data_IF_884431242127
#
_entry.id   IF_884431242127
#
_cell.length_a   1.000
_cell.length_b   1.000
_cell.length_c   1.000
_cell.angle_alpha   90.00
_cell.angle_beta   90.00
_cell.angle_gamma   90.00
#
_symmetry.space_group_name_H-M   'P 1'
#
loop_
_entity.id
_entity.type
_entity.pdbx_description
1 polymer ?
#
# COMPACT_ATOMS: atom_id res chain seq x y z
N UNK A 1 -12.63 19.46 19.79
CA UNK A 1 -11.99 19.76 18.16
C UNK A 1 -11.00 20.07 18.14
N UNK A 2 -10.77 21.21 18.15
CA UNK A 2 -9.54 21.94 17.53
C UNK A 2 -8.50 21.23 17.98
N UNK A 3 -8.51 21.06 19.57
CA UNK A 3 -6.85 20.50 19.85
C UNK A 3 -6.51 19.33 19.71
N UNK A 4 -7.53 18.23 19.52
CA UNK A 4 -7.40 16.93 18.73
C UNK A 4 -6.72 16.87 17.30
N UNK A 5 -7.10 17.60 16.36
CA UNK A 5 -6.74 18.09 15.54
C UNK A 5 -4.96 18.45 15.33
N UNK A 6 -4.93 19.79 16.04
CA UNK A 6 -3.23 20.21 16.13
C UNK A 6 -2.55 18.79 17.13
N UNK A 7 -3.01 18.52 17.65
CA UNK A 7 -2.30 17.31 18.09
C UNK A 7 -1.65 16.47 17.19
N UNK A 8 -2.74 15.85 16.52
CA UNK A 8 -2.19 14.42 15.24
C UNK A 8 -1.53 15.77 14.14
N UNK A 9 -1.24 16.67 13.81
CA UNK A 9 -0.65 17.31 12.90
C UNK A 9 0.67 17.36 13.92
N UNK A 10 0.75 17.80 15.06
CA UNK A 10 2.58 17.71 15.97
C UNK A 10 2.90 16.35 15.76
N UNK A 11 2.11 15.72 15.72
CA UNK A 11 2.41 13.51 15.71
C UNK A 11 2.70 13.50 14.45
N UNK A 12 2.08 13.97 13.47
CA UNK A 12 2.56 13.27 11.92
C UNK A 12 3.84 14.37 11.47
N UNK A 13 4.07 15.29 12.39
CA UNK A 13 4.97 16.08 11.95
C UNK A 13 6.31 15.57 12.07
N UNK A 14 5.75 15.23 14.25
CA UNK A 14 6.94 14.43 14.67
C UNK A 14 7.82 12.98 13.98
N UNK A 15 6.95 12.68 13.32
CA UNK A 15 7.15 11.43 12.75
C UNK A 15 8.09 11.53 11.17
N UNK A 16 7.48 12.40 10.66
CA UNK A 16 8.21 12.93 9.54
C UNK A 16 9.19 13.24 9.72
N UNK A 17 9.84 14.38 10.69
CA UNK A 17 11.35 14.78 11.13
C UNK A 17 12.03 13.72 11.53
N UNK A 18 11.23 12.81 12.32
CA UNK A 18 12.87 12.11 12.68
C UNK A 18 12.83 10.68 12.03
N UNK A 19 11.68 10.58 10.72
CA UNK A 19 12.21 9.42 9.49
C UNK A 19 12.89 10.47 8.60
N UNK A 20 13.07 11.61 7.95
CA UNK A 20 13.79 12.72 7.84
C UNK A 20 15.31 12.34 8.07
N UNK A 21 14.97 12.72 9.47
CA UNK A 21 16.45 12.79 10.26
C UNK A 21 16.81 10.94 10.44
N UNK A 22 16.53 10.26 10.30
CA UNK A 22 16.74 8.69 9.78
C UNK A 22 17.67 8.65 7.93
N UNK A 23 16.46 9.16 7.38
CA UNK A 23 17.03 9.00 6.24
C UNK A 23 18.54 9.66 5.85
N UNK A 24 18.54 10.65 6.25
CA UNK A 24 19.62 11.33 6.28
C UNK A 24 21.23 10.66 6.50
N UNK A 25 20.89 10.21 8.19
CA UNK A 25 21.56 8.90 8.84
C UNK A 25 22.20 7.92 7.38
N UNK A 26 20.46 7.26 6.69
CA UNK A 26 21.28 6.61 5.78
C UNK A 26 21.77 7.25 4.46
N UNK A 27 21.12 7.94 4.37
CA UNK A 27 21.95 8.63 3.24
C UNK A 27 23.81 8.82 3.35
N UNK A 28 24.40 9.23 4.87
CA UNK A 28 25.54 9.34 5.07
C UNK A 28 26.05 7.59 5.31
N UNK A 29 25.60 6.64 5.76
CA UNK A 29 25.80 5.36 5.83
C UNK A 29 25.94 4.39 4.55
N UNK A 30 24.65 4.58 3.82
CA UNK A 30 24.30 3.60 2.47
C UNK A 30 23.66 2.36 3.11
N UNK A 31 22.92 1.69 2.40
CA UNK A 31 22.51 0.82 2.64
C UNK A 31 23.01 -0.51 3.63
N UNK A 32 24.22 0.07 4.18
CA UNK A 32 24.89 -1.42 4.97
C UNK A 32 24.00 -1.20 6.47
N UNK A 33 23.34 0.40 6.61
CA UNK A 33 22.22 -0.30 8.18
C UNK A 33 21.24 -0.82 8.24
N UNK A 34 21.16 -1.56 6.87
CA UNK A 34 19.70 -2.30 6.87
C UNK A 34 19.82 -3.92 7.21
N UNK A 35 18.89 -4.32 7.08
CA UNK A 35 19.11 -6.04 7.07
C UNK A 35 19.46 -6.68 6.05
N UNK A 36 19.30 -5.53 4.72
CA UNK A 36 19.41 -6.36 3.41
C UNK A 36 20.71 -6.73 2.75
N UNK A 37 20.62 -7.62 1.92
CA UNK A 37 21.97 -7.95 1.46
C UNK A 37 21.71 -8.90 0.07
N UNK A 38 22.87 -9.20 -0.67
CA UNK A 38 22.44 -9.63 -1.95
C UNK A 38 21.70 -11.03 -2.20
N UNK A 39 21.29 -11.44 -0.92
CA UNK A 39 20.59 -12.46 -1.19
C UNK A 39 18.74 -11.75 -0.45
N UNK A 40 18.51 -10.62 0.23
CA UNK A 40 17.44 -10.41 0.64
C UNK A 40 17.84 -8.57 0.39
N UNK A 41 17.55 -8.51 -1.68
CA UNK A 41 17.79 -6.86 -1.98
C UNK A 41 16.29 -6.05 -1.67
N UNK A 42 15.53 -6.70 -1.24
CA UNK A 42 14.54 -5.97 -1.15
C UNK A 42 13.78 -6.09 -0.07
N UNK A 43 14.05 -5.44 0.93
CA UNK A 43 13.72 -5.70 2.57
C UNK A 43 12.15 -4.58 2.86
N UNK A 44 11.76 -4.23 4.18
CA UNK A 44 10.59 -3.84 4.33
C UNK A 44 10.70 -2.66 3.95
N UNK A 45 11.39 -1.76 3.14
CA UNK A 45 10.82 -0.53 2.28
C UNK A 45 9.89 -0.79 1.12
N UNK A 46 10.19 -2.27 0.51
CA UNK A 46 9.61 -2.24 -0.82
C UNK A 46 8.27 -3.24 -0.49
N UNK A 47 8.18 -3.73 1.01
CA UNK A 47 6.79 -4.13 1.23
C UNK A 47 6.08 -3.05 1.50
N UNK A 48 6.38 -2.10 2.94
CA UNK A 48 5.40 -0.55 2.88
C UNK A 48 5.27 -0.15 1.55
N UNK A 49 6.20 -0.17 0.63
CA UNK A 49 6.07 0.62 -1.10
C UNK A 49 4.63 0.18 -1.39
N UNK A 50 5.17 -1.31 -1.80
CA UNK A 50 3.48 -2.12 -2.48
C UNK A 50 2.31 -1.92 -1.22
N UNK A 51 2.26 -2.02 -0.24
CA UNK A 51 0.95 -1.85 0.81
C UNK A 51 0.75 -0.31 0.62
N UNK A 52 1.71 0.87 0.58
CA UNK A 52 0.76 2.44 0.37
C UNK A 52 0.47 2.32 -0.67
N UNK A 53 0.69 1.84 -1.88
CA UNK A 53 0.73 1.86 -3.52
C UNK A 53 -0.68 1.07 -3.33
N UNK A 54 -1.13 -0.18 -2.17
CA UNK A 54 -2.60 -0.89 -2.23
C UNK A 54 -3.49 0.25 -1.79
N UNK A 55 -3.09 0.83 -0.98
CA UNK A 55 -3.98 1.80 -0.49
C UNK A 55 -4.85 2.87 -1.10
N UNK A 56 -3.36 3.51 -1.58
CA UNK A 56 -3.66 4.30 -2.30
C UNK A 56 -4.89 4.09 -3.62
N UNK A 57 -4.34 2.96 -4.59
CA UNK A 57 -5.14 2.38 -5.68
C UNK A 57 -6.77 2.05 -5.39
N UNK A 58 -6.80 1.77 -4.12
CA UNK A 58 -7.84 1.14 -3.13
C UNK A 58 -9.24 2.24 -3.20
N UNK A 59 -8.53 3.64 -2.58
CA UNK A 59 -8.92 5.08 -2.41
C UNK A 59 -9.40 5.62 -3.74
N UNK A 60 -8.56 5.37 -4.53
CA UNK A 60 -8.84 5.95 -6.06
C UNK A 60 -10.03 5.12 -6.57
N UNK A 61 -10.19 4.07 -6.56
CA UNK A 61 -10.74 3.09 -7.34
C UNK A 61 -12.87 3.17 -6.77
N UNK A 62 -12.42 3.37 -5.14
CA UNK A 62 -13.56 3.61 -4.62
C UNK A 62 -14.01 4.88 -5.16
N UNK A 63 -13.63 6.24 -4.80
CA UNK A 63 -13.78 7.58 -5.06
C UNK A 63 -14.29 7.35 -7.15
N UNK A 64 -13.56 6.79 -7.94
CA UNK A 64 -13.63 7.09 -9.32
C UNK A 64 -15.53 6.18 -9.49
N UNK A 65 -15.54 4.68 -8.54
CA UNK A 65 -16.73 4.29 -8.74
C UNK A 65 -17.78 4.92 -8.60
N UNK A 66 -17.88 6.02 -7.40
CA UNK A 66 -18.69 6.75 -6.75
C UNK A 66 -19.03 7.45 -7.87
N UNK A 67 -17.91 8.77 -8.59
CA UNK A 67 -18.62 9.41 -9.53
C UNK A 67 -19.04 8.97 -10.78
N UNK A 68 -18.37 7.86 -11.39
CA UNK A 68 -18.51 7.29 -12.48
C UNK A 68 -20.20 6.63 -12.52
N UNK A 69 -20.60 5.88 -11.38
CA UNK A 69 -21.64 5.04 -11.23
C UNK A 69 -23.28 6.21 -10.27
N UNK A 70 -22.50 7.45 -10.20
CA UNK A 70 -23.47 8.10 -9.25
C UNK A 70 -24.13 7.64 -8.18
N UNK A 71 -23.64 6.85 -6.74
CA UNK A 71 -23.62 6.56 -6.10
C UNK A 71 -24.05 7.40 -4.93
N UNK A 72 -25.25 8.07 -4.81
CA UNK A 72 -25.56 8.98 -4.09
C UNK A 72 -25.07 8.40 -2.57
N UNK A 73 -25.63 7.38 -1.98
CA UNK A 73 -24.94 7.16 -0.61
C UNK A 73 -23.37 6.58 -0.97
N UNK A 74 -23.11 7.21 -1.30
CA UNK A 74 -21.70 7.43 -1.21
C UNK A 74 -21.04 8.41 -1.69
N UNK A 75 -21.66 9.13 -2.20
CA UNK A 75 -20.99 10.68 -2.88
C UNK A 75 -20.31 11.59 -1.59
N UNK A 76 -20.53 11.59 0.09
CA UNK A 76 -19.91 11.99 0.93
C UNK A 76 -18.59 11.37 1.27
N UNK A 77 -18.06 10.11 0.80
CA UNK A 77 -17.48 9.80 1.42
C UNK A 77 -16.02 9.72 0.05
N UNK A 78 -16.39 10.29 -1.28
CA UNK A 78 -15.38 10.67 -2.61
C UNK A 78 -14.17 11.68 -2.01
N UNK A 79 -14.73 12.55 -1.46
CA UNK A 79 -13.38 13.77 -1.19
C UNK A 79 -12.19 13.03 -0.21
N UNK A 80 -12.72 11.74 0.93
CA UNK A 80 -12.27 10.98 1.68
C UNK A 80 -10.91 10.19 1.00
N UNK A 81 -11.90 9.42 -0.01
CA UNK A 81 -11.43 8.62 -0.77
C UNK A 81 -9.94 8.91 -1.67
N UNK A 82 -10.32 9.95 -2.59
CA UNK A 82 -9.25 10.58 -3.48
C UNK A 82 -8.53 11.48 -2.66
N UNK A 83 -8.76 11.84 -1.27
CA UNK A 83 -7.61 12.30 -0.54
C UNK A 83 -6.35 11.32 -0.05
N UNK A 84 -7.07 10.25 0.62
CA UNK A 84 -6.56 9.42 1.04
C UNK A 84 -5.42 8.56 -0.05
N UNK A 85 -6.45 8.52 -1.58
CA UNK A 85 -5.44 7.81 -2.55
C UNK A 85 -4.10 8.82 -2.40
N UNK A 86 -4.07 10.20 -2.80
CA UNK A 86 -3.33 11.34 -3.06
C UNK A 86 -2.71 11.15 -1.69
N UNK A 87 -2.57 11.17 -0.29
CA UNK A 87 -1.77 11.29 0.53
C UNK A 87 -0.64 9.72 0.37
N UNK A 88 -1.29 8.52 0.35
CA UNK A 88 -0.83 7.30 0.50
C UNK A 88 0.14 7.02 -1.32
N UNK A 89 -0.07 7.88 -2.42
CA UNK A 89 0.66 8.17 -2.98
C UNK A 89 1.25 8.56 -3.20
N UNK A 90 2.09 9.92 -2.59
CA UNK A 90 2.90 10.71 -2.22
C UNK A 90 4.04 9.68 -1.81
N UNK A 91 2.69 9.54 -0.38
CA UNK A 91 4.02 8.20 0.75
C UNK A 91 4.90 6.90 -0.07
N UNK A 92 3.60 6.70 -0.87
CA UNK A 92 4.69 5.39 -1.58
C UNK A 92 5.76 5.81 -2.69
N UNK A 93 5.74 7.19 -3.15
CA UNK A 93 6.88 7.68 -4.30
C UNK A 93 7.99 8.06 -2.82
N UNK A 94 7.66 8.71 -1.83
CA UNK A 94 8.61 8.50 -0.40
C UNK A 94 9.02 7.74 -0.08
N UNK A 95 8.26 6.53 -0.25
CA UNK A 95 9.01 4.84 -0.22
C UNK A 95 10.25 4.66 -0.85
N UNK A 96 9.83 4.79 -2.35
CA UNK A 96 10.97 4.39 -3.44
C UNK A 96 11.90 5.30 -3.19
N UNK A 97 11.97 6.20 -2.34
CA UNK A 97 13.33 7.21 -2.62
C UNK A 97 14.18 7.03 -1.43
N UNK A 98 13.60 6.51 -0.47
CA UNK A 98 13.65 5.94 0.76
C UNK A 98 14.97 4.49 0.51
N UNK A 99 14.39 3.83 -0.22
CA UNK A 99 14.79 2.43 -0.75
C UNK A 99 16.06 3.03 -1.80
N UNK A 100 16.50 3.65 -2.74
CA UNK A 100 17.52 3.91 -3.36
C UNK A 100 18.86 4.24 -2.27
N UNK A 101 19.66 3.08 -2.67
CA UNK A 101 20.91 3.14 -1.97
C UNK A 101 21.69 4.86 -2.86
N UNK A 102 21.38 4.94 -4.48
CA UNK A 102 22.26 6.03 -5.08
C UNK A 102 21.05 6.84 -5.54
N UNK A 103 20.49 8.01 -4.60
CA UNK A 103 19.63 9.06 -4.69
C UNK A 103 19.79 9.78 -6.37
N UNK A 104 21.10 10.15 -6.46
CA UNK A 104 22.00 10.90 -7.21
C UNK A 104 21.56 10.36 -8.54
N UNK A 105 21.28 9.53 -8.81
CA UNK A 105 20.70 8.70 -10.15
C UNK A 105 19.78 8.33 -10.14
N UNK A 106 18.64 9.19 -9.37
CA UNK A 106 17.16 8.68 -9.64
C UNK A 106 16.93 9.39 -11.37
N UNK A 107 17.31 10.34 -11.58
CA UNK A 107 16.81 10.88 -13.09
C UNK A 107 17.08 10.14 -13.72
N UNK A 108 18.11 9.17 -13.59
CA UNK A 108 18.47 8.20 -14.97
C UNK A 108 17.29 7.37 -15.57
N UNK A 109 16.45 7.13 -14.34
CA UNK A 109 15.30 6.61 -14.90
C UNK A 109 14.29 7.08 -15.89
N UNK A 110 14.33 8.51 -16.07
CA UNK A 110 13.93 9.19 -16.52
C UNK A 110 14.70 9.83 -18.20
N UNK A 111 15.52 9.80 -17.67
CA UNK A 111 17.03 10.58 -19.40
C UNK A 111 17.08 9.26 -19.82
N UNK A 112 17.55 8.00 -19.19
CA UNK A 112 17.64 6.69 -20.07
C UNK A 112 16.77 5.64 -19.43
N UNK A 113 15.11 5.63 -19.96
CA UNK A 113 14.63 4.43 -19.56
C UNK A 113 14.97 3.24 -20.69
N UNK A 114 15.14 2.50 -19.64
CA UNK A 114 14.77 0.80 -20.31
C UNK A 114 12.98 0.26 -19.84
N UNK A 115 12.85 0.51 -21.02
CA UNK A 115 10.91 0.30 -21.39
C UNK A 115 10.64 -1.02 -21.65
N UNK A 116 11.35 -2.18 -21.37
CA UNK A 116 11.57 -3.45 -21.13
C UNK A 116 11.50 -3.81 -19.33
N UNK A 117 11.64 -2.92 -18.59
CA UNK A 117 11.87 -3.13 -17.42
C UNK A 117 10.20 -2.58 -16.23
N UNK A 118 9.72 -4.05 -16.03
CA UNK A 118 8.52 -3.20 -15.36
C UNK A 118 8.76 -2.11 -14.45
N UNK A 119 9.47 -1.90 -13.57
CA UNK A 119 10.16 -0.97 -13.10
C UNK A 119 10.40 0.70 -13.26
N UNK A 120 10.17 0.75 -14.46
CA UNK A 120 10.55 1.90 -14.98
C UNK A 120 8.76 2.50 -15.62
N UNK A 121 7.79 1.23 -15.69
CA UNK A 121 6.62 1.37 -16.10
C UNK A 121 6.08 1.60 -14.76
N UNK A 122 6.32 1.33 -13.55
CA UNK A 122 5.83 1.89 -12.01
C UNK A 122 5.90 2.82 -11.74
N UNK A 123 7.25 3.37 -12.13
CA UNK A 123 7.78 5.06 -12.10
C UNK A 123 6.52 6.10 -12.64
N UNK A 124 6.84 5.69 -13.75
CA UNK A 124 5.79 6.29 -14.59
C UNK A 124 4.03 6.39 -14.52
N UNK A 125 3.74 5.16 -13.95
CA UNK A 125 2.55 5.15 -13.77
C UNK A 125 1.87 5.56 -12.24
N UNK A 126 2.58 5.50 -11.37
CA UNK A 126 2.64 6.44 -9.87
C UNK A 126 2.98 8.06 -10.42
N UNK A 127 3.83 8.26 -11.20
CA UNK A 127 4.09 9.83 -11.28
C UNK A 127 2.75 10.14 -11.63
N UNK A 128 2.15 9.14 -13.03
CA UNK A 128 0.90 10.50 -13.46
C UNK A 128 -0.47 9.58 -12.61
N UNK A 129 -0.06 9.22 -11.67
CA UNK A 129 -1.10 8.40 -10.53
C UNK A 129 -1.30 9.49 -9.71
N UNK A 130 -0.07 10.02 -8.48
CA UNK A 130 -0.22 11.38 -7.69
C UNK A 130 -0.66 12.77 -8.62
N UNK A 131 -0.51 12.97 -10.18
CA UNK A 131 -1.37 14.01 -10.65
C UNK A 131 -2.89 13.83 -11.00
N UNK A 132 -3.66 12.98 -11.19
CA UNK A 132 -4.41 12.33 -11.25
C UNK A 132 -5.69 12.68 -9.74
N UNK A 133 -4.78 11.95 -8.93
CA UNK A 133 -5.03 12.05 -7.54
C UNK A 133 -5.11 13.43 -7.16
N UNK A 134 -4.22 14.15 -7.14
CA UNK A 134 -4.46 15.60 -7.02
C UNK A 134 -5.00 15.97 -7.50
N UNK A 135 -5.26 15.96 -9.04
CA UNK A 135 -6.27 17.07 -9.88
C UNK A 135 -7.82 15.90 -8.79
N UNK A 136 -8.32 15.11 -8.66
CA UNK A 136 -9.59 14.59 -8.22
C UNK A 136 -9.85 15.40 -7.01
N UNK A 137 -8.79 15.29 -5.97
CA UNK A 137 -8.70 16.19 -4.40
C UNK A 137 -8.97 17.64 -4.76
N UNK A 138 -8.41 18.47 -5.85
CA UNK A 138 -8.56 19.43 -6.29
C UNK A 138 -9.94 20.06 -7.16
N UNK A 139 -10.70 19.32 -8.01
CA UNK A 139 -11.68 19.70 -8.18
C UNK A 139 -12.95 19.28 -7.44
N UNK A 140 -12.99 18.13 -6.66
CA UNK A 140 -13.42 17.68 -5.72
C UNK A 140 -13.91 19.22 -4.06
N UNK A 141 -13.05 19.41 -4.04
CA UNK A 141 -12.71 20.52 -2.85
C UNK A 141 -13.50 21.88 -3.45
N UNK A 142 -13.43 22.14 -4.75
CA UNK A 142 -14.04 23.43 -4.92
C UNK A 142 -14.86 23.92 -4.67
N UNK A 143 -15.95 23.19 -4.80
CA UNK A 143 -17.49 23.63 -4.09
C UNK A 143 -17.10 24.17 -2.55
N UNK A 144 -16.27 23.32 -1.49
CA UNK A 144 -16.33 24.06 -0.29
C UNK A 144 -15.09 25.04 -0.02
N UNK A 145 -14.22 24.96 -1.00
CA UNK A 145 -13.18 26.04 -0.94
C UNK A 145 -14.14 27.95 -1.79
N UNK A 146 -15.05 27.61 -2.40
CA UNK A 146 -15.79 28.66 -2.84
C UNK A 146 -17.10 28.90 -1.86
N UNK A 147 -17.73 28.17 -0.94
CA UNK A 147 -18.46 28.43 0.10
C UNK A 147 -17.50 29.00 1.14
N UNK A 148 -16.66 28.85 0.89
CA UNK A 148 -15.44 29.00 2.83
C UNK A 148 -14.30 30.23 2.19
N UNK A 149 -14.29 30.46 1.17
CA UNK A 149 -13.61 31.47 0.38
C UNK A 149 -12.08 31.33 0.56
N UNK A 150 -11.60 29.75 0.42
CA UNK A 150 -10.33 29.27 0.79
C UNK A 150 -9.53 30.16 -0.35
N UNK A 151 -8.73 30.35 0.07
CA UNK A 151 -7.90 31.65 -1.44
C UNK A 151 -7.01 30.48 -2.39
N UNK A 152 -5.97 29.62 -1.76
CA UNK A 152 -5.18 28.36 -1.93
C UNK A 152 -6.42 27.80 -3.70
N UNK A 153 -6.98 27.39 -3.70
CA UNK A 153 -7.63 26.62 -4.84
C UNK A 153 -8.73 27.94 -5.49
N UNK A 154 -8.61 29.60 -5.14
CA UNK A 154 -9.82 30.00 -5.57
C UNK A 154 -9.46 30.81 -6.92
N UNK A 155 -8.31 30.77 -7.71
CA UNK A 155 -8.02 31.12 -8.72
C UNK A 155 -8.90 30.86 -10.07
N UNK A 156 -9.81 31.67 -10.81
CA UNK A 156 -10.39 31.17 -11.60
C UNK A 156 -11.97 30.81 -10.79
N UNK A 157 -12.39 30.44 -10.08
CA UNK A 157 -13.93 30.22 -9.62
C UNK A 157 -14.85 31.60 -9.10
N UNK A 158 -14.00 32.83 -8.76
CA UNK A 158 -13.91 33.66 -7.39
C UNK A 158 -15.12 34.68 -8.58
N UNK A 159 -15.33 34.85 -9.94
CA UNK A 159 -16.50 35.25 -10.19
C UNK A 159 -17.45 34.43 -10.96
N UNK A 160 -17.72 32.69 -10.77
CA UNK A 160 -18.66 31.57 -11.16
C UNK A 160 -19.54 31.66 -9.74
N UNK A 161 -21.13 31.37 -10.02
CA UNK A 161 -21.66 31.24 -8.94
C UNK A 161 -21.50 29.53 -8.43
N UNK A 162 -22.51 29.75 -6.89
CA UNK A 162 -21.65 28.30 -6.54
C UNK A 162 -21.92 26.90 -7.01
N UNK A 163 -23.17 26.97 -7.58
CA UNK A 163 -24.28 25.79 -8.85
C UNK A 163 -23.46 25.68 -9.92
N UNK A 164 -22.67 26.71 -10.54
CA UNK A 164 -21.59 26.61 -11.78
C UNK A 164 -20.05 25.69 -11.16
N UNK A 165 -19.82 26.22 -9.84
CA UNK A 165 -18.80 25.74 -9.44
C UNK A 165 -18.66 24.25 -8.58
N UNK A 166 -20.32 23.70 -8.40
CA UNK A 166 -20.62 22.33 -8.07
C UNK A 166 -20.97 21.48 -9.43
N UNK A 167 -21.23 22.08 -10.72
CA UNK A 167 -21.56 21.06 -11.67
C UNK A 167 -20.21 21.20 -12.26
N UNK A 168 -19.17 22.20 -12.38
CA UNK A 168 -17.88 22.44 -12.80
C UNK A 168 -17.24 20.90 -12.19
N UNK A 169 -16.90 21.10 -10.81
CA UNK A 169 -16.96 20.23 -9.83
C UNK A 169 -17.06 18.23 -10.30
N UNK A 170 -18.59 18.39 -10.40
CA UNK A 170 -19.31 17.26 -10.64
C UNK A 170 -18.38 16.47 -11.80
N UNK A 171 -18.27 17.49 -13.07
CA UNK A 171 -18.15 17.19 -14.75
C UNK A 171 -16.51 16.77 -14.35
N UNK A 172 -15.60 17.79 -13.77
CA UNK A 172 -14.65 17.40 -13.70
C UNK A 172 -14.03 15.56 -12.88
N UNK A 173 -14.94 15.83 -11.57
CA UNK A 173 -14.74 14.58 -10.95
C UNK A 173 -15.13 13.10 -11.77
N UNK A 174 -16.38 13.35 -12.72
CA UNK A 174 -16.53 12.32 -13.30
C UNK A 174 -15.02 12.41 -14.22
N UNK A 175 -14.57 13.00 -15.24
CA UNK A 175 -13.91 12.66 -16.47
C UNK A 175 -12.13 12.45 -15.66
N UNK A 176 -12.25 12.62 -14.11
CA UNK A 176 -10.74 12.25 -13.93
C UNK A 176 -10.86 10.48 -13.61
N UNK A 177 -12.23 10.61 -13.22
CA UNK A 177 -12.47 9.40 -12.74
C UNK A 177 -12.40 7.81 -13.70
N UNK A 178 -12.78 8.47 -14.76
CA UNK A 178 -13.05 7.84 -16.08
C UNK A 178 -10.93 7.29 -16.17
N UNK A 179 -10.56 8.29 -16.27
CA UNK A 179 -9.22 8.09 -16.15
C UNK A 179 -8.15 7.28 -15.27
N UNK A 180 -8.43 8.28 -13.85
CA UNK A 180 -7.73 7.91 -12.82
C UNK A 180 -8.40 5.98 -12.20
N UNK A 181 -9.46 5.50 -12.62
CA UNK A 181 -9.62 4.25 -12.32
C UNK A 181 -8.72 2.81 -13.12
N UNK A 182 -8.53 3.11 -14.67
CA UNK A 182 -7.69 2.34 -15.42
C UNK A 182 -6.05 2.46 -14.88
N UNK A 183 -5.83 4.13 -14.36
CA UNK A 183 -4.39 4.30 -13.70
C UNK A 183 -4.32 3.79 -12.41
N UNK A 184 -5.69 3.41 -11.77
CA UNK A 184 -5.41 2.78 -10.40
C UNK A 184 -5.42 1.29 -10.18
N UNK A 185 -6.02 0.75 -11.40
CA UNK A 185 -5.86 -0.49 -11.75
C UNK A 185 -4.27 -0.97 -11.91
N UNK A 186 -4.29 -0.18 -12.81
CA UNK A 186 -2.96 -0.19 -13.72
C UNK A 186 -1.77 0.18 -12.77
N UNK A 187 -1.41 0.89 -12.09
CA UNK A 187 -0.61 0.40 -11.09
C UNK A 187 -0.39 -0.33 -10.24
N UNK A 188 -1.60 -0.88 -9.91
CA UNK A 188 -1.48 -2.42 -9.10
C UNK A 188 -0.71 -3.37 -9.45
N UNK A 189 -1.26 -3.21 -10.97
CA UNK A 189 -1.05 -4.37 -12.15
C UNK A 189 0.53 -4.60 -12.17
N UNK A 190 1.20 -3.00 -12.29
CA UNK A 190 2.50 -2.72 -12.84
C UNK A 190 3.15 -3.67 -10.99
N UNK A 191 2.58 -3.03 -10.55
CA UNK A 191 3.68 -3.06 -9.23
C UNK A 191 3.80 -4.72 -9.01
N UNK A 192 2.68 -5.50 -9.31
CA UNK A 192 2.39 -7.05 -8.86
C UNK A 192 3.38 -7.56 -10.16
N UNK A 193 3.43 -6.77 -11.50
CA UNK A 193 4.55 -7.50 -12.42
C UNK A 193 6.02 -7.23 -12.14
N UNK A 194 6.54 -6.24 -10.95
CA UNK A 194 7.87 -5.98 -10.95
C UNK A 194 8.01 -7.54 -10.30
N UNK A 195 7.47 -8.38 -9.50
CA UNK A 195 7.30 -9.48 -8.88
C UNK A 195 6.97 -11.00 -9.92
N UNK A 196 6.16 -10.79 -10.30
CA UNK A 196 5.63 -11.60 -11.30
C UNK A 196 6.22 -11.93 -12.79
N UNK A 197 7.52 -11.10 -13.03
CA UNK A 197 8.38 -11.45 -13.97
C UNK A 197 9.42 -11.90 -13.57
N UNK A 198 9.99 -11.93 -12.42
CA UNK A 198 11.00 -12.71 -11.94
C UNK A 198 11.02 -13.92 -11.76
N UNK A 199 11.33 -14.57 -12.83
CA UNK A 199 11.58 -16.45 -12.89
C UNK A 199 12.38 -16.94 -11.68
N UNK A 200 12.95 -16.38 -11.47
CA UNK A 200 13.67 -16.65 -10.17
C UNK A 200 13.09 -16.97 -8.66
N UNK A 201 11.50 -16.57 -8.81
CA UNK A 201 11.34 -16.83 -7.74
C UNK A 201 9.57 -17.47 -7.78
N UNK A 202 9.67 -18.72 -7.68
CA UNK A 202 8.63 -19.57 -8.03
C UNK A 202 7.39 -18.99 -6.86
N UNK A 203 7.77 -18.40 -6.04
CA UNK A 203 6.49 -18.02 -5.23
C UNK A 203 6.00 -16.32 -5.90
N UNK A 204 6.75 -15.85 -6.97
CA UNK A 204 6.11 -14.53 -7.67
C UNK A 204 5.50 -14.95 -8.69
N UNK A 205 5.87 -15.96 -9.59
CA UNK A 205 5.75 -15.72 -10.75
C UNK A 205 4.46 -16.59 -11.12
N UNK A 206 2.84 -16.02 -10.67
CA UNK A 206 2.16 -16.43 -10.60
C UNK A 206 1.09 -15.65 -11.50
N UNK A 207 0.42 -15.30 -12.39
CA UNK A 207 -0.62 -15.04 -13.17
C UNK A 207 -1.67 -14.36 -12.11
N UNK A 208 -1.89 -15.05 -10.78
CA UNK A 208 -2.81 -15.39 -9.97
C UNK A 208 -2.39 -13.13 -9.02
N UNK A 209 -1.14 -12.85 -8.76
CA UNK A 209 -0.48 -11.99 -8.36
C UNK A 209 -1.18 -10.55 -8.30
N UNK A 210 -1.48 -10.27 -10.11
CA UNK A 210 -1.53 -8.81 -10.47
C UNK A 210 -2.94 -8.73 -9.95
N UNK A 211 -4.38 -9.67 -9.88
CA UNK A 211 -5.87 -9.38 -9.52
C UNK A 211 -5.55 -9.83 -7.89
N UNK A 212 -4.98 -10.70 -7.38
CA UNK A 212 -5.18 -10.59 -6.17
C UNK A 212 -4.58 -9.15 -5.36
N UNK A 213 -3.57 -8.39 -5.70
CA UNK A 213 -2.89 -7.11 -5.72
C UNK A 213 -4.37 -6.30 -5.40
N UNK A 214 -5.34 -6.36 -6.78
CA UNK A 214 -6.34 -5.16 -7.11
C UNK A 214 -7.25 -5.51 -5.79
N UNK A 215 -7.56 -7.33 -5.70
CA UNK A 215 -8.33 -7.35 -4.07
C UNK A 215 -7.99 -6.42 -2.87
N UNK A 216 -6.89 -7.18 -2.31
CA UNK A 216 -6.54 -6.51 -1.64
C UNK A 216 -6.15 -5.00 -1.53
N UNK A 217 -6.00 -4.29 -2.60
CA UNK A 217 -6.16 -3.19 -2.82
C UNK A 217 -7.22 -2.36 -2.54
N UNK A 218 -8.43 -2.80 -3.31
CA UNK A 218 -9.68 -2.11 -2.89
C UNK A 218 -10.26 -2.92 -1.14
N UNK A 219 -9.39 -3.54 -0.73
CA UNK A 219 -10.09 -3.91 1.11
C UNK A 219 -9.11 -3.04 1.96
N UNK A 220 -7.93 -2.46 1.51
CA UNK A 220 -7.38 -1.78 2.13
C UNK A 220 -7.61 -0.45 1.87
N UNK A 221 -7.70 0.00 0.95
CA UNK A 221 -8.09 1.66 0.67
C UNK A 221 -9.37 2.21 0.87
N UNK A 222 -10.64 0.96 0.87
CA UNK A 222 -11.41 0.67 1.74
C UNK A 222 -11.55 1.33 2.95
N UNK A 223 -10.65 0.36 3.87
CA UNK A 223 -10.25 0.65 5.21
C UNK A 223 -9.91 1.60 5.57
N UNK A 224 -9.13 2.15 4.77
CA UNK A 224 -8.50 3.50 4.75
C UNK A 224 -9.62 4.53 4.91
N UNK A 225 -10.13 4.87 4.32
CA UNK A 225 -11.26 5.44 3.68
C UNK A 225 -12.36 5.56 5.07
N UNK A 226 -12.72 4.47 5.09
CA UNK A 226 -13.62 3.79 6.40
C UNK A 226 -13.36 4.39 7.78
N UNK A 227 -12.00 4.52 8.26
CA UNK A 227 -11.26 5.27 9.39
C UNK A 227 -11.40 6.24 9.33
N UNK A 228 -11.10 6.84 8.05
CA UNK A 228 -11.17 8.86 8.13
C UNK A 228 -12.16 9.26 8.37
N UNK A 229 -13.38 8.69 7.16
CA UNK A 229 -14.69 8.53 7.47
C UNK A 229 -15.51 8.52 8.35
N UNK A 230 -15.29 7.56 9.80
CA UNK A 230 -16.01 7.43 10.70
C UNK A 230 -15.19 8.43 11.74
N UNK A 231 -13.64 8.28 11.61
CA UNK A 231 -13.06 9.80 12.77
C UNK A 231 -13.38 11.13 12.43
N UNK A 232 -13.51 11.26 11.19
CA UNK A 232 -14.07 12.76 11.13
C UNK A 232 -15.25 13.18 11.05
N UNK A 233 -16.55 11.92 11.45
CA UNK A 233 -17.66 12.03 11.37
C UNK A 233 -17.67 12.10 13.04
N UNK A 234 -19.02 13.14 13.27
CA UNK A 234 -19.60 13.20 14.40
C UNK A 234 -20.55 11.78 14.94
N UNK A 235 -21.15 11.96 15.89
CA UNK A 235 -22.15 10.83 16.17
C UNK A 235 -23.30 10.86 15.38
N UNK A 236 -24.00 11.97 14.99
CA UNK A 236 -25.51 12.14 14.01
C UNK A 236 -24.63 11.67 13.09
N UNK A 237 -24.08 12.16 12.69
CA UNK A 237 -23.57 12.34 10.93
C UNK A 237 -23.26 10.61 10.57
N UNK A 238 -22.40 9.99 11.45
CA UNK A 238 -22.58 8.70 11.49
C UNK A 238 -23.80 7.69 11.47
N UNK A 239 -24.88 7.86 12.31
CA UNK A 239 -26.32 7.41 12.26
C UNK A 239 -27.08 7.84 10.63
N UNK A 240 -26.60 9.06 10.46
CA UNK A 240 -27.41 9.43 9.16
C UNK A 240 -27.16 8.97 8.20
N UNK A 241 -25.56 8.55 7.87
CA UNK A 241 -25.04 8.04 6.62
C UNK A 241 -24.64 6.27 6.80
N UNK A 242 -25.01 5.93 8.26
CA UNK A 242 -24.47 4.52 8.18
C UNK A 242 -25.43 3.41 7.05
N UNK A 243 -26.03 3.32 6.22
CA UNK A 243 -26.04 3.00 5.24
C UNK A 243 -25.17 3.09 4.04
N UNK A 244 -24.17 4.01 3.75
CA UNK A 244 -23.04 4.40 2.88
C UNK A 244 -21.74 3.76 3.43
N UNK A 245 -21.78 3.14 5.21
CA UNK A 245 -21.07 2.87 5.37
C UNK A 245 -21.07 1.15 5.33
N UNK A 246 -21.95 0.98 5.97
CA UNK A 246 -22.09 -0.63 5.21
C UNK A 246 -22.11 -0.84 4.40
N UNK A 247 -22.33 -0.23 2.40
CA UNK A 247 -21.43 -0.57 1.73
C UNK A 247 -20.18 -0.56 1.35
N UNK A 248 -19.56 0.30 1.87
CA UNK A 248 -17.92 0.04 1.92
C UNK A 248 -17.70 -1.45 2.84
N UNK A 249 -18.04 -1.71 3.88
CA UNK A 249 -17.56 -2.56 4.27
C UNK A 249 -18.35 -3.96 3.52
N UNK A 250 -19.19 -3.81 3.09
CA UNK A 250 -19.45 -4.88 2.15
C UNK A 250 -18.36 -5.23 1.17
N UNK A 251 -18.58 -3.90 0.62
CA UNK A 251 -17.25 -3.93 -0.65
C UNK A 251 -15.69 -4.46 -0.33
N UNK A 252 -15.28 -4.17 0.92
CA UNK A 252 -14.17 -4.69 1.39
C UNK A 252 -14.17 -5.92 1.85
N UNK A 253 -15.44 -6.81 2.37
CA UNK A 253 -15.90 -7.98 2.89
C UNK A 253 -15.62 -8.62 1.01
N UNK A 254 -16.28 -8.39 0.44
CA UNK A 254 -16.10 -9.30 -0.58
C UNK A 254 -14.89 -9.45 -1.52
N UNK A 255 -14.24 -8.07 -1.03
CA UNK A 255 -12.50 -7.79 -1.90
C UNK A 255 -12.02 -8.69 -0.92
N UNK A 256 -12.17 -9.06 0.30
CA UNK A 256 -11.20 -10.29 1.68
C UNK A 256 -11.44 -11.63 0.88
N UNK A 257 -13.29 -11.57 0.64
CA UNK A 257 -12.86 -13.30 -0.14
C UNK A 257 -12.57 -13.61 -1.55
N UNK A 258 -12.62 -12.64 -2.01
CA UNK A 258 -11.64 -12.51 -3.50
C UNK A 258 -10.31 -12.99 -3.64
N UNK A 259 -9.06 -12.36 -2.61
CA UNK A 259 -8.05 -12.39 -2.23
C UNK A 259 -8.24 -13.86 -1.25
N UNK A 260 -8.96 -14.23 -0.42
CA UNK A 260 -8.73 -15.40 0.41
C UNK A 260 -9.18 -16.45 -1.12
N UNK A 261 -10.02 -16.50 -1.70
CA UNK A 261 -9.96 -17.07 -2.65
C UNK A 261 -8.53 -17.40 -3.56
N UNK A 262 -8.43 -16.54 -4.14
CA UNK A 262 -6.17 -16.69 -5.15
C UNK A 262 -5.78 -17.52 -4.00
N UNK A 263 -5.60 -16.72 -3.04
CA UNK A 263 -4.67 -17.42 -1.73
C UNK A 263 -5.13 -19.32 -1.70
N UNK A 264 -6.08 -19.36 -1.81
CA UNK A 264 -6.46 -20.85 -1.64
C UNK A 264 -6.02 -21.53 -2.81
N UNK A 265 -6.24 -20.98 -3.95
CA UNK A 265 -5.98 -21.48 -5.36
C UNK A 265 -4.54 -21.68 -5.44
N UNK A 266 -3.10 -20.37 -4.89
CA UNK A 266 -1.95 -20.63 -4.84
C UNK A 266 -1.77 -21.65 -3.94
N UNK A 267 -1.79 -21.75 -2.77
CA UNK A 267 -1.98 -23.10 -1.75
C UNK A 267 -2.48 -24.17 -2.71
N UNK A 268 -3.48 -24.74 -3.60
CA UNK A 268 -4.07 -25.73 -4.18
C UNK A 268 -3.06 -25.86 -5.19
N UNK A 269 -2.09 -25.20 -5.98
CA UNK A 269 -1.71 -25.26 -7.48
C UNK A 269 -0.30 -25.96 -6.73
N UNK A 270 0.39 -24.98 -5.77
CA UNK A 270 2.32 -25.09 -5.24
C UNK A 270 1.42 -26.90 -4.52
N UNK A 271 0.65 -27.23 -3.78
CA UNK A 271 0.36 -28.60 -2.94
C UNK A 271 0.36 -29.66 -4.17
N UNK A 272 -0.48 -29.55 -5.23
CA UNK A 272 -0.44 -30.36 -6.73
C UNK A 272 0.85 -30.43 -7.32
N UNK A 273 1.56 -29.17 -7.81
CA UNK A 273 2.70 -28.92 -9.00
C UNK A 273 3.58 -30.27 -8.44
N UNK A 274 3.58 -30.01 -7.09
CA UNK A 274 4.98 -31.16 -6.37
C UNK A 274 6.14 -30.88 -6.99
N UNK A 275 6.67 -29.81 -7.31
CA UNK A 275 8.05 -29.92 -7.86
C UNK A 275 9.11 -30.02 -6.46
N UNK A 276 10.54 -30.13 -6.32
CA UNK A 276 10.80 -29.96 -5.17
C UNK A 276 11.44 -28.78 -4.61
N UNK A 277 11.47 -27.43 -5.53
CA UNK A 277 11.22 -26.11 -5.20
C UNK A 277 9.94 -25.49 -4.81
N UNK A 278 8.68 -26.26 -4.90
CA UNK A 278 7.27 -25.89 -4.47
C UNK A 278 7.21 -26.52 -3.09
N UNK A 279 7.86 -27.44 -2.69
CA UNK A 279 7.66 -27.78 -1.92
C UNK A 279 8.58 -27.76 -0.87
N UNK A 280 10.12 -27.09 -0.84
CA UNK A 280 10.63 -26.17 0.06
C UNK A 280 9.76 -25.16 0.06
N UNK A 281 9.31 -24.57 -0.57
CA UNK A 281 8.77 -23.15 -0.21
C UNK A 281 7.52 -23.58 0.67
N UNK A 282 6.84 -24.76 0.57
CA UNK A 282 5.68 -24.83 1.60
C UNK A 282 6.20 -24.88 3.06
N UNK A 283 7.60 -25.90 2.95
CA UNK A 283 8.39 -25.84 4.20
C UNK A 283 8.70 -24.65 4.54
N UNK A 284 9.30 -23.99 3.88
CA UNK A 284 9.11 -22.27 4.28
C UNK A 284 8.02 -21.41 4.85
N UNK A 285 7.33 -21.47 4.13
CA UNK A 285 5.48 -20.93 4.64
C UNK A 285 4.84 -21.11 5.86
N UNK A 286 4.98 -22.57 6.20
CA UNK A 286 4.49 -23.27 7.31
C UNK A 286 5.43 -23.64 8.30
N UNK A 287 6.49 -23.70 7.74
CA UNK A 287 8.16 -23.85 9.47
C UNK A 287 8.16 -22.49 9.39
N UNK A 288 9.60 -22.15 8.82
CA UNK A 288 9.92 -20.78 9.19
C UNK A 288 8.99 -19.69 9.56
N UNK A 289 7.96 -19.79 8.62
CA UNK A 289 7.20 -17.79 8.63
C UNK A 289 5.46 -18.54 9.17
N UNK A 290 5.34 -20.11 9.74
CA UNK A 290 4.29 -20.15 9.91
C UNK A 290 3.48 -19.68 10.74
N UNK A 291 3.83 -18.93 12.01
CA UNK A 291 2.59 -18.09 12.81
C UNK A 291 2.32 -16.69 11.87
N UNK A 292 3.87 -16.15 11.42
CA UNK A 292 3.33 -14.98 10.10
C UNK A 292 2.13 -15.12 8.93
N UNK A 293 2.12 -16.66 8.68
CA UNK A 293 1.16 -17.02 7.10
C UNK A 293 -0.14 -16.91 7.92
N UNK A 294 -0.10 -17.81 9.00
CA UNK A 294 -1.30 -18.49 10.23
C UNK A 294 -2.07 -17.03 10.13
N UNK A 295 -1.25 -15.62 10.88
CA UNK A 295 -1.95 -14.37 10.94
C UNK A 295 -2.40 -13.89 9.63
N UNK A 296 -1.90 -14.09 8.29
CA UNK A 296 -2.34 -13.55 7.24
C UNK A 296 -3.41 -13.93 6.52
N UNK A 297 -3.68 -15.33 6.92
CA UNK A 297 -4.96 -15.81 6.74
C UNK A 297 -6.48 -15.80 7.72
N UNK A 298 -6.19 -15.36 8.95
CA UNK A 298 -6.72 -15.25 9.92
C UNK A 298 -7.15 -13.87 10.09
N UNK A 299 -6.33 -13.01 10.12
CA UNK A 299 -6.69 -11.39 10.26
C UNK A 299 -7.89 -11.37 9.12
N UNK A 300 -7.53 -11.54 7.61
CA UNK A 300 -8.59 -11.15 6.47
C UNK A 300 -9.92 -11.70 7.08
N UNK A 301 -9.69 -12.89 6.89
CA UNK A 301 -10.90 -13.49 7.26
C UNK A 301 -11.68 -13.39 8.36
N UNK A 302 -11.25 -13.07 9.95
CA UNK A 302 -11.90 -12.38 11.02
C UNK A 302 -12.76 -11.05 10.50
N UNK A 303 -11.80 -9.97 9.39
CA UNK A 303 -12.41 -9.16 9.37
C UNK A 303 -13.49 -9.01 8.19
N UNK A 304 -13.75 -10.32 7.36
CA UNK A 304 -14.75 -10.25 6.48
C UNK A 304 -15.59 -10.83 7.12
N UNK A 305 -15.87 -11.75 7.43
CA UNK A 305 -16.87 -12.12 8.79
C UNK A 305 -17.38 -11.01 9.10
N UNK A 306 -16.41 -10.51 10.34
CA UNK A 306 -17.11 -9.00 10.75
C UNK A 306 -17.99 -8.19 9.96
N UNK A 307 -17.23 -7.99 9.16
CA UNK A 307 -17.80 -6.88 8.08
C UNK A 307 -19.06 -6.94 6.80
N UNK A 308 -19.46 -8.48 6.95
CA UNK A 308 -20.52 -8.89 6.34
C UNK A 308 -21.64 -9.24 7.79
N UNK A 309 -21.35 -8.93 8.56
CA UNK A 309 -22.48 -8.83 10.10
C UNK A 309 -23.12 -7.89 10.54
N UNK A 310 -24.56 -7.51 10.33
CA UNK A 310 -25.58 -6.33 10.79
C UNK A 310 -24.77 -5.37 12.12
N UNK A 311 -24.91 -6.73 12.83
CA UNK A 311 -24.39 -6.29 14.33
C UNK A 311 -22.97 -5.53 14.74
N UNK A 312 -22.03 -6.15 13.77
CA UNK A 312 -20.63 -5.66 14.05
C UNK A 312 -21.09 -4.02 13.26
N UNK A 313 -21.35 -4.03 12.26
CA UNK A 313 -21.51 -2.95 11.41
C UNK A 313 -22.66 -1.87 11.34
N UNK A 314 -23.05 -2.02 12.81
CA UNK A 314 -23.56 -0.83 13.86
C UNK A 314 -23.16 -0.08 14.80
N UNK A 315 -21.54 -0.47 15.02
CA UNK A 315 -20.59 0.33 15.52
C UNK A 315 -19.37 1.17 15.59
N UNK A 316 -19.24 2.02 15.52
CA UNK A 316 -17.89 2.98 14.64
C UNK A 316 -17.59 2.36 15.77
N UNK A 317 -16.98 1.82 16.64
CA UNK A 317 -15.36 0.83 17.21
C UNK A 317 -15.35 -0.19 16.20
N UNK A 318 -16.30 -1.42 16.12
CA UNK A 318 -16.16 -2.62 15.46
C UNK A 318 -15.74 -2.05 13.68
N UNK A 319 -16.55 -1.14 13.33
CA UNK A 319 -15.57 -0.78 12.22
C UNK A 319 -14.58 -0.04 12.10
N UNK A 320 -14.40 0.27 13.17
CA UNK A 320 -12.85 0.83 12.48
C UNK A 320 -11.72 0.17 13.35
N UNK A 321 -12.42 -0.96 14.18
CA UNK A 321 -11.21 -2.43 14.69
C UNK A 321 -10.92 -3.11 13.40
N UNK A 322 -12.22 -3.52 13.14
CA UNK A 322 -12.24 -4.72 11.49
C UNK A 322 -11.45 -3.52 10.57
N UNK A 323 -11.24 -2.25 10.19
CA UNK A 323 -10.32 -1.85 9.08
C UNK A 323 -9.35 -1.91 9.75
N UNK A 324 -8.81 -1.58 10.77
CA UNK A 324 -7.46 -1.66 11.55
C UNK A 324 -6.71 -2.80 10.81
N UNK A 325 -7.86 -3.84 11.49
CA UNK A 325 -7.04 -5.35 11.51
C UNK A 325 -7.10 -5.78 10.04
N UNK A 326 -7.79 -5.28 8.77
CA UNK A 326 -7.49 -5.25 7.50
C UNK A 326 -6.53 -4.57 6.94
N UNK A 327 -5.71 -3.62 7.40
CA UNK A 327 -5.01 -2.69 7.19
C UNK A 327 -3.71 -3.78 7.58
N UNK A 328 -3.83 -4.17 9.05
CA UNK A 328 -2.24 -5.05 9.41
C UNK A 328 -2.48 -6.10 8.64
N UNK A 329 -3.44 -7.31 7.85
CA UNK A 329 -3.43 -8.22 7.14
C UNK A 329 -2.78 -7.49 5.96
N UNK A 330 -3.09 -6.52 5.26
CA UNK A 330 -2.59 -6.11 3.93
C UNK A 330 -1.09 -5.81 4.30
N UNK A 331 -1.13 -5.77 5.28
CA UNK A 331 0.85 -4.99 5.66
C UNK A 331 1.24 -6.72 5.54
N UNK A 332 1.08 -7.18 6.32
CA UNK A 332 1.65 -9.01 6.76
C UNK A 332 1.57 -9.64 5.31
N UNK A 333 0.79 -9.20 4.93
CA UNK A 333 0.22 -10.02 3.23
C UNK A 333 1.29 -9.87 2.08
N UNK A 334 2.05 -8.26 2.92
CA UNK A 334 3.07 -7.63 1.43
C UNK A 334 4.68 -8.10 2.12
N UNK A 335 4.65 -8.57 3.30
CA UNK A 335 5.90 -9.33 3.97
C UNK A 335 5.83 -10.53 3.49
N UNK A 336 5.15 -11.32 3.58
CA UNK A 336 4.56 -12.83 2.93
C UNK A 336 5.16 -13.06 1.86
N UNK A 337 5.07 -11.73 0.60
CA UNK A 337 5.06 -12.04 -0.76
C UNK A 337 6.72 -12.37 -0.67
N UNK A 338 7.85 -11.04 0.26
CA UNK A 338 8.86 -11.20 -0.26
C UNK A 338 9.70 -12.27 0.95
N UNK A 339 9.67 -12.48 2.01
CA UNK A 339 10.37 -12.50 2.98
C UNK A 339 10.77 -14.52 2.77
N UNK A 340 9.37 -15.26 2.47
CA UNK A 340 9.77 -16.48 2.20
C UNK A 340 10.32 -16.98 0.38
N UNK A 341 10.27 -16.24 -0.33
CA UNK A 341 10.51 -15.85 -1.70
C UNK A 341 12.10 -16.11 -1.23
N UNK A 342 13.03 -14.92 -0.43
CA UNK A 342 13.97 -14.87 -0.50
C UNK A 342 14.82 -15.45 0.46
N UNK A 343 14.01 -16.34 1.52
CA UNK A 343 14.53 -17.43 1.97
C UNK A 343 14.93 -18.84 1.09
N UNK A 344 14.05 -19.11 0.42
CA UNK A 344 13.76 -20.25 -0.61
C UNK A 344 14.57 -20.21 -1.71
N UNK A 345 16.10 -21.03 -1.39
CA UNK A 345 17.01 -20.98 -2.48
C UNK A 345 16.39 -21.47 -3.86
N UNK A 346 16.58 -20.74 -4.93
CA UNK A 346 15.96 -21.25 -6.49
C UNK A 346 17.37 -21.87 -6.78
N UNK A 347 18.43 -21.95 -6.71
CA UNK A 347 19.89 -22.52 -7.40
C UNK A 347 20.63 -23.16 -6.80
N UNK A 348 20.81 -24.77 -6.73
CA UNK A 348 21.46 -25.70 -5.72
C UNK A 348 22.48 -26.38 -6.96
N UNK A 349 23.65 -26.60 -6.68
CA UNK A 349 24.12 -27.42 -7.41
C UNK A 349 24.76 -28.85 -6.87
N UNK A 350 24.77 -30.00 -7.26
CA UNK A 350 25.88 -30.96 -6.64
C UNK A 350 27.26 -30.96 -6.97
N UNK A 351 27.77 -30.54 -5.81
CA UNK A 351 29.21 -30.51 -5.44
C UNK A 351 29.71 -31.59 -5.08
N UNK A 352 30.70 -32.19 -5.42
CA UNK A 352 31.75 -33.47 -5.15
C UNK A 352 32.35 -32.84 -3.48
N UNK A 353 31.77 -33.36 -2.59
CA UNK A 353 32.30 -32.87 -1.14
C UNK A 353 33.41 -34.16 -0.82
N UNK A 354 33.81 -34.11 0.45
CA UNK A 354 34.76 -34.44 1.03
C UNK A 354 34.11 -36.29 1.53
N UNK A 355 32.50 -36.21 1.60
CA UNK A 355 31.48 -37.41 2.19
C UNK A 355 30.86 -37.78 0.86
N UNK A 356 31.09 -37.50 -0.05
CA UNK A 356 30.71 -37.70 -1.42
C UNK A 356 29.88 -36.31 -2.16
N UNK A 357 28.72 -36.66 -2.38
CA UNK A 357 27.72 -35.60 -3.63
C UNK A 357 26.76 -34.41 -2.21
N UNK A 358 27.21 -33.54 -2.45
CA UNK A 358 26.49 -32.57 -1.66
C UNK A 358 25.75 -31.67 -2.34
N UNK A 359 24.46 -31.28 -2.27
CA UNK A 359 23.93 -30.05 -2.32
C UNK A 359 24.60 -29.06 -1.91
N UNK A 360 24.70 -28.39 -2.88
CA UNK A 360 25.16 -26.50 -2.23
C UNK A 360 24.32 -25.58 -3.17
N UNK A 361 23.83 -24.81 -1.86
CA UNK A 361 22.95 -23.43 -2.91
C UNK A 361 24.50 -22.68 -3.07
N UNK A 362 23.68 -21.71 -4.16
CA UNK A 362 24.60 -20.59 -4.76
C UNK A 362 24.85 -20.03 -3.61
N UNK A 363 26.06 -19.85 -3.30
CA UNK A 363 26.93 -18.98 -2.36
C UNK A 363 26.68 -17.55 -2.76
N UNK A 364 26.25 -16.77 -1.57
CA UNK A 364 25.57 -15.46 -1.49
C UNK A 364 26.61 -14.30 -0.54
N UNK A 365 27.15 -13.43 -0.72
CA UNK A 365 27.59 -12.41 0.11
C UNK A 365 26.40 -12.06 1.29
N UNK A 366 26.79 -12.27 2.59
CA UNK A 366 26.00 -11.82 3.25
C UNK A 366 26.52 -10.60 3.73
N UNK A 367 27.54 -10.36 3.73
CA UNK A 367 28.11 -9.05 3.54
C UNK A 367 28.68 -8.98 5.29
N UNK A 368 28.10 -9.91 5.85
CA UNK A 368 28.21 -10.34 7.29
C UNK A 368 29.49 -11.71 8.12
N UNK A 369 30.72 -11.41 7.90
CA UNK A 369 31.82 -12.23 7.74
C UNK A 369 32.04 -11.90 9.31
N UNK A 370 32.06 -11.34 9.84
CA UNK A 370 32.26 -10.84 11.26
C UNK A 370 31.81 -11.50 12.19
N UNK A 371 29.70 -11.74 12.01
CA UNK A 371 29.24 -12.23 12.52
C UNK A 371 28.66 -13.46 12.67
N UNK A 372 29.06 -14.12 11.14
CA UNK A 372 28.99 -15.71 10.65
C UNK A 372 30.12 -16.82 10.41
N UNK A 373 31.01 -16.09 10.71
CA UNK A 373 32.63 -16.91 10.69
C UNK A 373 32.95 -16.74 9.20
N UNK A 374 31.95 -16.76 7.88
CA UNK A 374 32.16 -16.64 6.31
C UNK A 374 31.42 -15.78 5.80
N UNK A 375 31.86 -15.81 4.52
CA UNK A 375 31.55 -14.40 4.09
C UNK A 375 30.14 -14.83 2.86
N UNK A 376 30.01 -16.35 2.96
CA UNK A 376 28.39 -16.79 2.01
C UNK A 376 27.65 -17.64 2.78
N UNK A 377 26.73 -17.39 2.74
CA UNK A 377 25.58 -18.15 3.41
C UNK A 377 24.01 -19.19 2.55
N UNK A 378 24.57 -20.20 2.58
CA UNK A 378 22.76 -20.57 1.93
C UNK A 378 21.65 -20.43 2.43
N UNK A 379 21.44 -20.10 3.72
CA UNK A 379 20.19 -19.25 3.99
C UNK A 379 20.39 -18.17 5.01
N UNK A 380 19.42 -17.19 4.81
CA UNK A 380 19.26 -16.02 5.63
C UNK A 380 17.85 -15.73 6.09
N UNK A 381 17.98 -15.55 7.12
CA UNK A 381 16.30 -14.85 7.52
C UNK A 381 16.85 -13.29 7.88
N UNK A 382 15.85 -12.46 7.00
CA UNK A 382 15.95 -10.64 7.01
C UNK A 382 14.82 -10.72 8.16
N UNK A 383 15.55 -9.49 8.91
CA UNK A 383 14.65 -8.52 10.03
C UNK A 383 14.85 -7.35 9.57
N UNK A 384 13.82 -6.86 10.05
CA UNK A 384 14.06 -5.13 9.63
C UNK A 384 14.61 -4.42 10.50
N UNK A 385 15.76 -4.03 10.60
CA UNK A 385 16.67 -2.97 11.30
C UNK A 385 16.04 -1.64 12.29
N UNK A 386 15.85 -1.37 13.47
CA UNK A 386 15.60 -0.30 14.02
C UNK A 386 15.98 0.58 12.86
N UNK A 387 16.83 1.14 11.90
CA UNK A 387 17.09 2.19 11.12
C UNK A 387 16.45 2.02 9.87
N UNK A 388 15.60 0.81 9.54
CA UNK A 388 14.89 0.92 8.66
C UNK A 388 12.90 1.07 9.11
N UNK A 389 13.17 0.77 10.54
CA UNK A 389 11.87 0.98 10.96
C UNK A 389 11.38 2.52 11.03
N UNK A 390 13.15 3.44 11.34
CA UNK A 390 12.98 4.86 11.82
C UNK A 390 12.96 5.81 10.28
N UNK A 391 13.26 5.48 9.40
CA UNK A 391 13.58 5.58 7.52
C UNK A 391 12.20 5.51 7.28
N UNK A 392 11.76 4.90 7.66
CA UNK A 392 10.04 4.17 7.09
C UNK A 392 9.02 5.55 7.68
N UNK A 393 9.45 5.70 9.35
CA UNK A 393 8.78 7.05 9.46
C UNK A 393 8.65 8.48 8.50
N UNK A 394 9.15 8.57 7.59
CA UNK A 394 9.15 9.41 6.40
C UNK A 394 8.02 9.46 6.32
N UNK A 395 7.95 8.20 4.86
CA UNK A 395 7.01 8.05 4.13
C UNK A 395 5.36 7.98 4.66
N UNK A 396 5.46 7.30 5.99
CA UNK A 396 4.51 7.20 6.86
C UNK A 396 3.72 8.56 7.72
N UNK A 397 4.84 9.19 7.95
CA UNK A 397 4.48 10.80 8.60
C UNK A 397 4.20 11.73 7.37
N UNK A 398 4.50 11.33 6.12
CA UNK A 398 4.50 12.29 5.39
C UNK A 398 2.53 12.07 5.20
N UNK A 399 2.32 10.77 4.54
CA UNK A 399 1.16 10.34 5.06
C UNK A 399 -0.05 11.31 5.83
N UNK A 400 0.38 10.71 6.76
CA UNK A 400 -0.57 11.29 8.10
C UNK A 400 -0.52 12.94 8.02
N UNK A 401 0.85 13.76 7.37
CA UNK A 401 1.46 15.30 7.53
C UNK A 401 0.13 15.52 6.64
N UNK A 402 0.18 14.94 5.67
CA UNK A 402 -1.02 15.79 4.46
C UNK A 402 -2.31 15.34 4.32
N UNK A 403 -2.81 14.38 5.66
CA UNK A 403 -4.50 14.16 5.93
C UNK A 403 -4.18 14.85 6.79
N UNK A 404 -3.74 15.07 8.24
CA UNK A 404 -3.66 16.33 9.19
C UNK A 404 -4.12 18.21 8.49
N UNK A 405 -3.28 18.34 7.76
CA UNK A 405 -3.23 19.41 6.95
C UNK A 405 -4.48 19.72 6.43
N UNK A 406 -4.62 18.81 5.24
CA UNK A 406 -5.91 19.43 4.76
C UNK A 406 -7.32 18.85 5.72
N UNK A 407 -7.35 18.41 6.81
CA UNK A 407 -8.39 18.46 7.49
C UNK A 407 -8.62 19.34 8.46
N UNK A 408 -7.20 20.05 8.98
CA UNK A 408 -7.64 21.54 9.31
C UNK A 408 -7.64 22.66 8.41
N UNK A 409 -7.43 22.87 7.22
CA UNK A 409 -7.52 23.68 6.23
C UNK A 409 -8.94 23.63 5.60
N UNK A 410 -9.33 22.28 5.37
CA UNK A 410 -10.81 21.91 4.58
C UNK A 410 -11.95 21.09 4.82
N UNK A 411 -12.95 21.67 5.05
CA UNK A 411 -14.43 20.48 6.03
C UNK A 411 -14.41 19.53 5.12
N UNK A 412 -13.80 18.22 5.50
CA UNK A 412 -13.42 17.19 4.36
C UNK A 412 -14.66 16.24 4.73
N UNK A 413 -15.46 16.52 5.76
CA UNK A 413 -17.17 16.02 6.12
C UNK A 413 -17.99 17.17 6.05
N UNK A 414 -19.11 17.41 5.80
CA UNK A 414 -20.05 18.29 5.99
C UNK A 414 -21.20 17.39 6.33
N UNK A 415 -22.06 18.32 7.20
CA UNK A 415 -23.39 18.01 6.86
C UNK A 415 -24.25 17.98 5.32
#
# INVERSE_FOLDING_TARGET
MARSKRIFLIVALAMTCAGFAGWIYQLMRGLVITDMSNMFNWGFYIAAFAFLVGVAAGGMIISSCIYLFDVEKLKPFGKIASLSAFACACGAGAMVLVDLGSIQNILNIFIHPNFSSPLVWDVIVISCYIVLTFLSVYFQLLPDCKKDGLWFFNGGIRNQSLEEVEKKSHTWSKRIGLVALPFAIGIHTVTALIFATQNSHEWWHTAILPPDFIAMAVASGGSLVLILAIVLSGRELFNERLGGYRIICRIIAVAIAVHLFFTAMELILAAWAGSVETQSLLGVLFGDYGVLYAIELILPTVAMVTFFSKKWTASKGQMVFGSVIVLMATLVHRLMLLYPAFKNATVSFDVLGANGMADWLYPVSTGRVIEMGFPFASTYAYMPTVAEYLVSLLPFGLVLLILAFMNLKYPLVRR
#
